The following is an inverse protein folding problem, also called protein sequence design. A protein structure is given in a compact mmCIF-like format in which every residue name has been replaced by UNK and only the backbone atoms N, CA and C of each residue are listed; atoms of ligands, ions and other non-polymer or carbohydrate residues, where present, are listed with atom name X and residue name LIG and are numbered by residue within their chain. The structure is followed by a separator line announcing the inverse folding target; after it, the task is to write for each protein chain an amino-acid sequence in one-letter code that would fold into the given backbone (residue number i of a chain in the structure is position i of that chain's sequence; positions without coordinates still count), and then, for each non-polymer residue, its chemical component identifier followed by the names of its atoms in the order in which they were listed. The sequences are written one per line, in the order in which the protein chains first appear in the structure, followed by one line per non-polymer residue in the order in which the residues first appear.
data_IF_204311817629
#
_entry.id   IF_204311817629
#
_cell.length_a   1.000
_cell.length_b   1.000
_cell.length_c   1.000
_cell.angle_alpha   90.00
_cell.angle_beta   90.00
_cell.angle_gamma   90.00
#
_symmetry.space_group_name_H-M   'P 1'
#
loop_
_entity.id
_entity.type
_entity.pdbx_description
1 polymer ?
#
# COMPACT_ATOMS: atom_id res chain seq x y z
N UNK A 1 5.50 -26.09 -10.48
CA UNK A 1 6.04 -25.66 -9.01
C UNK A 1 7.23 -24.51 -8.72
N UNK A 2 7.11 -23.73 -9.98
CA UNK A 2 8.01 -22.49 -10.15
C UNK A 2 7.71 -21.50 -10.13
N UNK A 3 6.23 -21.22 -9.31
CA UNK A 3 5.53 -19.83 -9.11
C UNK A 3 5.89 -18.77 -8.56
N UNK A 4 6.82 -19.09 -7.53
CA UNK A 4 7.06 -17.87 -6.63
C UNK A 4 8.87 -17.78 -6.59
N UNK A 5 9.70 -18.02 -7.58
CA UNK A 5 10.92 -17.67 -7.64
C UNK A 5 10.74 -16.04 -7.98
N UNK A 6 11.56 -15.39 -6.69
CA UNK A 6 11.14 -13.89 -6.66
C UNK A 6 11.91 -13.22 -8.04
N UNK A 7 11.08 -12.47 -9.08
CA UNK A 7 11.97 -12.20 -9.95
C UNK A 7 13.01 -11.30 -10.16
N UNK A 8 13.02 -10.34 -9.11
CA UNK A 8 14.36 -9.71 -8.78
C UNK A 8 15.28 -10.70 -8.54
N UNK A 9 15.34 -12.32 -7.61
CA UNK A 9 16.80 -12.92 -7.41
C UNK A 9 17.10 -13.38 -8.07
N UNK A 10 15.94 -14.12 -9.28
CA UNK A 10 16.56 -14.20 -10.63
C UNK A 10 17.24 -13.36 -11.62
N UNK A 11 16.39 -12.30 -11.34
CA UNK A 11 17.18 -11.03 -12.18
C UNK A 11 19.16 -10.35 -11.41
N UNK A 12 19.18 -10.56 -10.25
CA UNK A 12 20.49 -10.39 -9.43
C UNK A 12 20.94 -11.57 -9.96
N UNK A 13 20.55 -12.90 -9.89
CA UNK A 13 21.47 -14.05 -9.91
C UNK A 13 21.92 -13.86 -11.29
N UNK A 14 21.14 -13.71 -12.33
CA UNK A 14 21.79 -13.62 -13.86
C UNK A 14 22.76 -12.17 -14.05
N UNK A 15 22.75 -11.57 -13.21
CA UNK A 15 23.68 -10.45 -13.65
C UNK A 15 24.93 -10.49 -12.28
N UNK A 16 25.06 -11.10 -11.08
CA UNK A 16 25.99 -11.64 -11.04
C UNK A 16 26.72 -12.75 -11.77
N UNK A 17 25.96 -13.72 -12.19
CA UNK A 17 26.62 -14.50 -13.36
C UNK A 17 27.46 -14.05 -14.59
N UNK A 18 26.35 -13.17 -15.02
CA UNK A 18 27.28 -12.51 -15.98
C UNK A 18 28.77 -11.57 -15.46
N UNK A 19 28.59 -11.18 -14.34
CA UNK A 19 29.91 -10.24 -14.34
C UNK A 19 30.92 -11.35 -13.75
N UNK A 20 30.84 -12.41 -12.85
CA UNK A 20 31.47 -13.68 -12.71
C UNK A 20 32.01 -13.69 -14.06
N UNK A 21 30.97 -14.12 -15.27
CA UNK A 21 31.17 -15.22 -16.07
C UNK A 21 32.44 -14.27 -17.06
N UNK A 22 32.40 -12.43 -17.03
CA UNK A 22 33.06 -11.16 -17.56
C UNK A 22 34.82 -11.84 -16.86
N UNK A 23 34.54 -11.86 -15.53
CA UNK A 23 35.59 -11.55 -14.52
C UNK A 23 36.61 -12.81 -14.85
N UNK A 24 36.10 -14.33 -15.02
CA UNK A 24 36.85 -15.01 -15.85
C UNK A 24 37.22 -15.31 -17.25
N UNK A 25 36.59 -15.11 -17.80
CA UNK A 25 36.79 -15.26 -19.58
C UNK A 25 38.16 -14.04 -19.64
N UNK A 26 38.04 -12.40 -18.75
CA UNK A 26 39.06 -11.96 -19.32
C UNK A 26 40.42 -12.09 -18.41
N UNK A 27 40.28 -12.92 -16.74
CA UNK A 27 41.28 -12.81 -15.75
C UNK A 27 41.91 -14.06 -15.94
N UNK A 28 41.10 -15.28 -16.40
CA UNK A 28 42.09 -16.35 -16.21
C UNK A 28 42.81 -16.64 -17.60
N UNK A 29 43.67 -17.51 -16.31
CA UNK A 29 45.44 -17.62 -17.11
C UNK A 29 45.31 -18.92 -18.20
N UNK A 30 43.98 -18.94 -18.58
CA UNK A 30 43.61 -19.88 -20.13
C UNK A 30 44.15 -18.77 -20.99
N UNK A 31 43.60 -17.37 -21.23
CA UNK A 31 44.49 -16.80 -22.27
C UNK A 31 45.95 -16.92 -22.58
N UNK A 32 46.55 -17.24 -21.50
CA UNK A 32 48.46 -17.57 -21.83
C UNK A 32 48.55 -19.09 -22.03
N UNK A 33 47.61 -19.69 -21.96
CA UNK A 33 48.14 -21.27 -22.49
C UNK A 33 48.21 -21.29 -23.46
N UNK A 34 47.71 -20.17 -24.52
CA UNK A 34 47.99 -20.18 -26.12
C UNK A 34 49.60 -20.13 -26.42
N UNK A 35 50.55 -19.76 -25.20
CA UNK A 35 51.67 -19.80 -25.51
C UNK A 35 53.12 -20.79 -24.51
N UNK A 36 52.36 -21.88 -24.02
CA UNK A 36 52.76 -23.04 -23.25
C UNK A 36 51.95 -24.39 -24.37
N UNK A 37 53.01 -24.92 -24.36
CA UNK A 37 52.63 -25.88 -24.84
C UNK A 37 52.58 -27.02 -24.00
N UNK A 38 51.01 -27.20 -23.15
CA UNK A 38 50.55 -28.65 -21.89
C UNK A 38 49.59 -29.03 -22.20
N UNK A 39 49.35 -30.20 -23.42
CA UNK A 39 49.03 -31.40 -24.24
C UNK A 39 47.83 -31.73 -22.98
N UNK A 40 47.21 -31.01 -22.09
CA UNK A 40 46.17 -31.28 -21.42
C UNK A 40 44.40 -30.95 -21.64
N UNK A 41 44.38 -30.17 -22.65
CA UNK A 41 43.36 -29.26 -23.55
C UNK A 41 42.93 -29.88 -25.00
N UNK A 42 43.82 -30.53 -25.61
CA UNK A 42 43.51 -31.20 -26.84
C UNK A 42 41.68 -30.97 -27.33
N UNK A 43 40.77 -31.14 -26.56
CA UNK A 43 39.52 -31.49 -26.55
C UNK A 43 38.56 -29.65 -26.07
N UNK A 44 39.52 -28.56 -26.54
CA UNK A 44 39.06 -27.10 -26.36
C UNK A 44 39.72 -26.36 -27.62
N UNK A 45 39.55 -26.91 -29.08
CA UNK A 45 39.73 -25.96 -30.10
C UNK A 45 39.05 -25.15 -29.80
N UNK A 46 37.36 -25.28 -29.84
CA UNK A 46 36.63 -24.09 -29.92
C UNK A 46 36.49 -23.14 -28.40
N UNK A 47 37.29 -23.24 -27.54
CA UNK A 47 37.00 -22.50 -26.07
C UNK A 47 37.61 -21.30 -25.77
N UNK A 48 38.45 -20.54 -27.37
CA UNK A 48 38.33 -19.08 -27.61
C UNK A 48 37.19 -18.57 -27.76
N UNK A 49 36.27 -18.97 -29.07
CA UNK A 49 34.91 -18.98 -29.60
C UNK A 49 33.99 -18.80 -29.08
N UNK A 50 33.87 -19.97 -27.61
CA UNK A 50 32.52 -20.06 -26.42
C UNK A 50 33.31 -19.06 -26.02
N UNK A 51 34.39 -18.38 -25.48
CA UNK A 51 34.69 -17.61 -24.85
C UNK A 51 33.98 -16.18 -24.75
N UNK A 52 34.67 -16.27 -25.93
CA UNK A 52 34.26 -14.24 -26.45
C UNK A 52 32.68 -14.48 -26.75
N UNK A 53 31.77 -15.51 -27.40
CA UNK A 53 30.09 -15.79 -27.27
C UNK A 53 29.53 -15.38 -25.62
N UNK A 54 29.91 -16.13 -24.62
CA UNK A 54 30.12 -16.14 -23.55
C UNK A 54 30.14 -14.49 -22.85
N UNK A 55 31.22 -14.08 -23.34
CA UNK A 55 31.56 -12.89 -23.05
C UNK A 55 30.77 -12.01 -23.71
N UNK A 56 29.98 -11.36 -24.87
CA UNK A 56 29.28 -11.17 -25.77
C UNK A 56 27.82 -11.11 -25.25
N UNK A 57 27.82 -11.95 -24.58
CA UNK A 57 26.19 -12.71 -24.24
C UNK A 57 26.03 -11.98 -22.97
N UNK A 58 27.20 -12.33 -21.98
CA UNK A 58 27.51 -11.28 -20.84
C UNK A 58 27.23 -9.61 -20.50
N UNK A 59 27.83 -8.99 -21.44
CA UNK A 59 28.00 -8.04 -21.80
C UNK A 59 26.87 -7.48 -22.73
N UNK A 60 26.07 -7.87 -23.41
CA UNK A 60 24.80 -7.97 -23.86
C UNK A 60 23.64 -7.77 -23.36
N UNK A 61 23.41 -8.77 -22.47
CA UNK A 61 22.98 -8.61 -21.14
C UNK A 61 23.27 -7.85 -20.06
N UNK A 62 23.99 -6.76 -19.57
CA UNK A 62 24.35 -6.20 -18.62
C UNK A 62 23.73 -4.71 -18.98
N UNK A 63 24.21 -4.25 -20.84
CA UNK A 63 23.63 -3.27 -20.98
C UNK A 63 22.00 -3.46 -21.73
N UNK A 64 21.93 -4.46 -21.88
CA UNK A 64 19.69 -4.61 -21.92
C UNK A 64 19.52 -4.34 -20.73
N UNK A 65 20.13 -4.70 -18.79
CA UNK A 65 19.41 -4.32 -18.06
C UNK A 65 19.59 -2.67 -17.71
N UNK A 66 20.76 -2.33 -18.07
CA UNK A 66 21.15 -0.67 -18.17
C UNK A 66 20.12 -0.03 -18.94
N UNK A 67 20.05 -0.40 -20.10
CA UNK A 67 18.78 0.60 -20.72
C UNK A 67 17.46 0.17 -20.27
N UNK A 68 17.00 -1.01 -19.75
CA UNK A 68 15.97 -1.22 -19.31
C UNK A 68 15.62 -0.14 -18.01
N UNK A 69 16.60 -0.44 -17.02
CA UNK A 69 16.66 0.57 -15.88
C UNK A 69 16.24 2.20 -16.32
N UNK A 70 16.87 2.71 -17.49
CA UNK A 70 16.94 4.26 -17.84
C UNK A 70 15.88 4.24 -18.48
N UNK A 71 15.21 3.66 -19.62
CA UNK A 71 13.94 3.67 -20.50
C UNK A 71 12.67 3.17 -19.99
N UNK A 72 13.12 1.96 -19.17
CA UNK A 72 11.80 1.88 -18.47
C UNK A 72 11.42 2.47 -17.05
N UNK A 73 12.15 1.29 -16.24
CA UNK A 73 12.21 1.62 -15.08
C UNK A 73 11.99 2.67 -13.94
N UNK A 74 13.12 3.86 -14.76
CA UNK A 74 13.30 5.22 -14.01
C UNK A 74 11.78 6.11 -14.86
N UNK A 75 11.79 5.63 -15.49
CA UNK A 75 10.64 6.80 -16.51
C UNK A 75 9.08 6.23 -15.94
N UNK A 76 9.12 5.04 -15.37
CA UNK A 76 7.55 4.53 -14.76
C UNK A 76 7.67 4.97 -13.17
N UNK A 77 8.46 4.93 -12.48
CA UNK A 77 9.02 5.04 -11.18
C UNK A 77 8.47 6.64 -11.26
N UNK A 78 9.23 7.42 -12.06
CA UNK A 78 9.00 8.81 -11.79
C UNK A 78 7.24 9.46 -12.04
N UNK A 79 6.34 7.93 -13.01
CA UNK A 79 4.86 8.15 -13.36
C UNK A 79 4.31 8.09 -11.92
N UNK A 80 4.76 7.35 -11.73
CA UNK A 80 4.25 6.10 -10.32
C UNK A 80 4.27 7.49 -9.31
N UNK A 81 5.21 8.39 -8.71
CA UNK A 81 5.83 9.14 -8.11
C UNK A 81 4.80 10.32 -8.26
N UNK A 82 5.11 10.95 -9.45
CA UNK A 82 4.07 11.91 -10.02
C UNK A 82 2.54 12.04 -9.31
N UNK A 83 1.93 10.57 -10.20
CA UNK A 83 0.60 9.95 -10.06
C UNK A 83 0.18 9.87 -8.56
N UNK A 84 0.82 9.37 -7.59
CA UNK A 84 0.93 9.55 -5.67
C UNK A 84 0.62 10.73 -5.13
N UNK A 85 1.72 12.15 -5.53
CA UNK A 85 1.44 13.23 -5.37
C UNK A 85 0.34 13.95 -5.73
N UNK A 86 0.05 13.76 -6.53
CA UNK A 86 -1.46 13.99 -7.68
C UNK A 86 -2.45 13.39 -6.20
N UNK A 87 -2.60 12.71 -5.90
CA UNK A 87 -3.35 12.14 -5.40
C UNK A 87 -3.49 11.80 -3.67
N UNK A 88 -2.29 12.34 -3.01
CA UNK A 88 -1.96 11.60 -1.83
C UNK A 88 -2.48 12.67 -0.72
N UNK A 89 -3.32 14.06 -0.79
CA UNK A 89 -4.06 14.54 0.02
C UNK A 89 -5.18 14.21 -0.37
N UNK A 90 -5.97 13.54 -1.26
CA UNK A 90 -7.35 13.01 -1.20
C UNK A 90 -7.26 11.67 -0.21
N UNK A 91 -6.52 10.36 -0.34
CA UNK A 91 -6.38 9.49 -0.09
C UNK A 91 -6.23 9.42 1.82
N UNK A 92 -5.09 10.60 2.08
CA UNK A 92 -5.04 11.37 3.11
C UNK A 92 -6.25 11.97 3.86
N UNK A 93 -7.04 12.67 3.16
CA UNK A 93 -8.64 12.77 3.25
C UNK A 93 -9.34 11.69 4.09
N UNK A 94 -9.41 10.69 3.11
CA UNK A 94 -10.25 9.47 2.95
C UNK A 94 -9.75 8.64 3.97
N UNK A 95 -8.29 8.47 4.80
CA UNK A 95 -7.52 7.78 6.02
C UNK A 95 -8.07 8.81 7.24
N UNK A 96 -8.08 10.36 6.99
CA UNK A 96 -8.61 10.90 8.06
C UNK A 96 -10.05 10.69 8.65
N UNK A 97 -11.15 10.92 7.74
CA UNK A 97 -12.71 10.37 7.48
C UNK A 97 -12.87 9.09 8.12
N UNK A 98 -11.98 8.03 7.85
CA UNK A 98 -11.99 6.21 8.26
C UNK A 98 -11.59 6.78 9.48
N UNK A 99 -10.48 7.33 10.19
CA UNK A 99 -9.81 7.11 11.44
C UNK A 99 -11.02 7.88 12.67
N UNK A 100 -11.40 8.91 12.19
CA UNK A 100 -12.27 9.55 13.30
C UNK A 100 -13.45 8.78 13.42
N UNK A 101 -13.81 7.88 12.60
CA UNK A 101 -14.90 7.01 12.48
C UNK A 101 -14.96 5.85 13.23
N UNK A 102 -13.45 5.25 13.27
CA UNK A 102 -12.79 3.97 14.11
C UNK A 102 -12.61 4.13 15.72
N UNK A 103 -12.22 5.25 15.70
CA UNK A 103 -11.56 5.75 16.93
C UNK A 103 -12.38 6.24 17.41
N UNK A 104 -13.44 7.25 16.96
CA UNK A 104 -14.61 7.48 17.77
C UNK A 104 -15.82 6.17 18.79
N UNK A 105 -15.67 4.82 17.81
CA UNK A 105 -16.11 4.03 18.27
C UNK A 105 -15.26 3.08 19.38
N UNK A 106 -13.79 3.04 18.87
CA UNK A 106 -12.97 2.34 20.19
C UNK A 106 -12.97 3.00 21.58
N UNK A 107 -13.29 4.91 21.66
CA UNK A 107 -13.24 5.35 22.64
C UNK A 107 -14.72 5.64 23.37
N UNK A 108 -15.53 5.45 22.84
CA UNK A 108 -17.55 4.97 23.21
C UNK A 108 -16.93 3.78 23.68
N UNK A 109 -16.45 2.42 23.50
CA UNK A 109 -16.46 1.61 24.07
C UNK A 109 -15.58 0.98 24.74
N UNK A 110 -14.26 2.22 25.41
CA UNK A 110 -13.07 2.07 26.07
C UNK A 110 -12.47 0.98 25.38
N UNK A 111 -12.02 1.17 24.13
CA UNK A 111 -11.11 -0.24 23.94
C UNK A 111 -9.86 0.66 23.24
N UNK A 112 -8.74 0.24 24.24
CA UNK A 112 -7.90 0.52 24.48
C UNK A 112 -6.75 -0.12 23.16
N UNK A 113 -6.18 0.49 22.55
CA UNK A 113 -4.74 -0.06 21.29
C UNK A 113 -4.23 -1.34 22.33
N UNK A 114 -4.60 -2.59 21.30
CA UNK A 114 -4.41 -4.02 22.20
C UNK A 114 -4.20 -5.07 20.77
N UNK A 115 -3.35 -5.84 20.56
CA UNK A 115 -2.95 -6.15 19.66
C UNK A 115 -4.17 -6.97 18.37
N UNK A 116 -4.23 -7.29 17.17
CA UNK A 116 -5.07 -7.45 16.46
C UNK A 116 -5.82 -8.36 16.85
N UNK A 117 -5.52 -9.66 17.56
CA UNK A 117 -7.07 -10.47 17.43
C UNK A 117 -7.54 -10.14 19.02
N UNK A 118 -7.60 -9.25 19.89
CA UNK A 118 -7.63 -9.09 21.43
C UNK A 118 -8.70 -8.01 20.68
N UNK A 119 -8.20 -7.17 19.75
CA UNK A 119 -9.16 -5.68 19.30
C UNK A 119 -10.82 -6.50 18.17
N UNK A 120 -9.90 -7.17 17.71
CA UNK A 120 -11.20 -8.08 17.08
C UNK A 120 -12.49 -8.66 17.63
N UNK A 121 -12.08 -9.12 18.75
CA UNK A 121 -13.15 -9.50 19.67
C UNK A 121 -13.77 -8.32 20.69
N UNK A 122 -13.38 -7.64 20.55
CA UNK A 122 -13.64 -6.27 21.88
C UNK A 122 -14.08 -5.47 20.53
N UNK A 123 -13.66 -4.98 19.36
CA UNK A 123 -14.50 -4.08 17.96
C UNK A 123 -15.88 -4.96 17.89
N UNK A 124 -16.13 -6.67 17.32
CA UNK A 124 -16.88 -7.06 17.10
C UNK A 124 -18.18 -7.16 18.31
N UNK A 125 -18.28 -7.00 19.63
CA UNK A 125 -19.04 -6.86 20.48
C UNK A 125 -19.51 -5.75 20.11
N UNK A 126 -19.41 -4.57 19.41
CA UNK A 126 -20.23 -3.70 19.24
C UNK A 126 -21.32 -3.86 18.08
N UNK A 127 -22.60 -3.79 18.84
CA UNK A 127 -23.88 -4.12 18.34
C UNK A 127 -25.20 -3.08 17.68
N UNK A 128 -24.78 -1.83 18.15
CA UNK A 128 -25.29 -0.92 18.09
C UNK A 128 -24.61 0.85 17.61
N UNK A 129 -25.87 1.46 16.78
CA UNK A 129 -25.12 2.69 16.71
C UNK A 129 -26.18 3.72 17.40
N UNK A 130 -25.93 4.98 17.49
CA UNK A 130 -27.03 5.65 18.19
C UNK A 130 -27.48 6.77 17.03
N UNK A 131 -28.75 6.60 17.37
CA UNK A 131 -29.56 7.20 16.12
C UNK A 131 -30.49 8.80 16.88
N UNK A 132 -30.15 8.44 17.82
CA UNK A 132 -30.98 9.47 19.00
C UNK A 132 -30.60 10.43 19.71
N UNK A 133 -28.97 10.10 20.21
CA UNK A 133 -28.52 10.67 20.70
C UNK A 133 -27.13 11.57 20.28
N UNK A 134 -27.05 13.26 20.39
CA UNK A 134 -25.84 13.36 19.88
C UNK A 134 -24.40 12.55 20.33
N UNK A 135 -23.51 12.81 19.61
CA UNK A 135 -22.24 12.21 19.49
C UNK A 135 -21.19 13.03 20.74
N UNK A 136 -21.77 14.11 21.06
CA UNK A 136 -21.44 15.08 21.82
C UNK A 136 -19.59 14.68 22.13
N UNK A 137 -18.87 14.93 20.58
CA UNK A 137 -17.43 14.41 21.19
C UNK A 137 -16.58 15.31 20.56
N UNK A 138 -15.64 15.39 21.14
CA UNK A 138 -14.25 16.62 20.82
C UNK A 138 -13.07 15.36 20.52
N UNK A 139 -12.87 15.87 19.23
CA UNK A 139 -11.22 15.52 19.07
C UNK A 139 -10.24 16.32 18.32
N UNK A 140 -9.22 16.52 18.49
CA UNK A 140 -8.06 17.13 17.99
C UNK A 140 -6.95 16.40 16.61
N UNK A 141 -6.74 17.38 15.84
CA UNK A 141 -5.50 16.26 15.29
C UNK A 141 -4.45 17.54 15.12
N UNK A 142 -3.35 17.18 14.29
CA UNK A 142 -1.92 17.83 13.67
C UNK A 142 -2.37 17.73 12.19
N UNK A 143 -2.69 18.95 11.76
CA UNK A 143 -3.00 19.46 10.11
C UNK A 143 -1.30 19.42 9.66
N UNK A 144 -1.06 18.32 8.68
CA UNK A 144 0.04 17.88 8.12
C UNK A 144 1.18 19.29 7.20
N UNK A 145 0.17 20.30 6.47
CA UNK A 145 0.30 21.60 5.69
C UNK A 145 0.89 22.45 6.73
N UNK A 146 0.54 22.66 8.13
CA UNK A 146 0.82 23.87 9.02
C UNK A 146 1.21 23.51 10.29
N UNK A 147 1.25 22.34 10.66
CA UNK A 147 1.43 21.90 12.03
C UNK A 147 0.74 21.93 13.35
N UNK A 148 -0.54 22.76 12.66
CA UNK A 148 -1.15 23.30 13.65
C UNK A 148 -2.16 22.20 14.32
N UNK A 149 -2.15 22.33 15.61
CA UNK A 149 -3.18 21.31 16.37
C UNK A 149 -4.78 22.19 16.09
N UNK A 150 -5.88 21.04 15.21
CA UNK A 150 -7.04 21.50 15.17
C UNK A 150 -8.25 21.01 16.03
N UNK A 151 -8.67 21.55 16.84
CA UNK A 151 -10.05 21.42 17.43
C UNK A 151 -11.03 21.23 16.91
N UNK A 152 -12.07 19.92 16.65
CA UNK A 152 -13.06 19.77 16.36
C UNK A 152 -14.36 18.93 17.16
N UNK A 153 -15.33 19.81 17.34
CA UNK A 153 -16.30 19.22 18.10
C UNK A 153 -17.75 18.49 17.04
N UNK A 154 -17.74 17.61 17.71
CA UNK A 154 -19.35 16.76 16.44
C UNK A 154 -20.13 17.32 16.68
N UNK A 155 -20.42 18.31 17.59
CA UNK A 155 -22.05 18.97 17.61
C UNK A 155 -23.13 18.57 17.44
N UNK A 156 -23.82 18.56 17.51
CA UNK A 156 -25.64 17.86 17.28
C UNK A 156 -25.56 16.49 16.17
N UNK A 157 -24.60 16.35 15.57
CA UNK A 157 -24.69 14.95 14.96
C UNK A 157 -25.13 14.02 15.54
N UNK A 158 -25.64 12.95 15.09
CA UNK A 158 -25.93 12.09 15.67
C UNK A 158 -24.79 10.88 14.86
N UNK A 159 -24.62 9.70 15.03
CA UNK A 159 -23.55 8.54 14.71
C UNK A 159 -23.94 8.23 13.50
N UNK A 160 -25.43 8.13 12.69
CA UNK A 160 -25.50 7.58 11.78
C UNK A 160 -25.37 9.32 10.91
N UNK A 161 -25.75 10.11 11.73
CA UNK A 161 -25.63 11.33 10.48
C UNK A 161 -24.16 11.42 10.19
N UNK A 162 -23.38 11.25 11.10
CA UNK A 162 -21.81 11.45 11.24
C UNK A 162 -21.27 10.12 9.92
N UNK A 163 -21.93 9.22 9.84
CA UNK A 163 -21.32 8.09 9.62
C UNK A 163 -21.93 8.46 7.73
N UNK A 164 -22.90 9.00 7.41
CA UNK A 164 -23.66 9.26 6.35
C UNK A 164 -22.88 9.99 5.51
N UNK A 165 -22.65 11.10 6.27
CA UNK A 165 -21.42 12.31 5.70
C UNK A 165 -20.01 11.51 5.50
N UNK A 166 -19.81 10.93 6.31
CA UNK A 166 -17.81 10.49 6.49
C UNK A 166 -18.08 9.39 4.96
N UNK A 167 -18.84 8.58 4.98
CA UNK A 167 -19.34 7.87 3.98
C UNK A 167 -19.51 8.59 2.11
N UNK A 168 -20.32 9.79 2.10
CA UNK A 168 -20.43 10.46 1.15
C UNK A 168 -19.30 11.17 0.68
N UNK A 169 -18.42 11.63 1.62
CA UNK A 169 -17.30 12.49 1.61
C UNK A 169 -16.18 11.51 0.68
N UNK A 170 -15.93 10.28 1.67
CA UNK A 170 -15.02 8.98 1.49
C UNK A 170 -15.26 8.54 -0.10
N UNK A 171 -16.31 8.20 -0.77
CA UNK A 171 -16.94 7.72 -1.48
C UNK A 171 -16.70 8.86 -2.74
N UNK A 172 -17.04 9.97 -2.47
CA UNK A 172 -16.88 11.29 -3.45
C UNK A 172 -15.23 11.59 -3.82
N UNK A 173 -14.79 11.09 -3.03
CA UNK A 173 -13.22 11.42 -2.93
C UNK A 173 -12.66 10.47 -3.56
N UNK A 174 -13.20 9.30 -3.22
CA UNK A 174 -12.00 7.88 -4.28
C UNK A 174 -12.82 8.16 -5.64
N UNK A 175 -13.89 8.60 -5.83
CA UNK A 175 -14.76 8.28 -7.16
C UNK A 175 -13.76 9.82 -8.06
N UNK A 176 -13.21 10.74 -7.34
CA UNK A 176 -12.39 11.58 -8.20
C UNK A 176 -11.22 10.87 -7.71
N UNK A 177 -10.69 10.17 -7.32
CA UNK A 177 -9.24 10.00 -7.60
C UNK A 177 -9.10 9.18 -8.85
N UNK A 178 -10.50 8.07 -8.67
CA UNK A 178 -10.78 7.54 -10.03
C UNK A 178 -10.84 8.28 -11.51
N UNK A 179 -11.13 9.35 -11.29
CA UNK A 179 -11.40 10.08 -12.48
C UNK A 179 -9.98 11.00 -12.83
N UNK A 180 -8.80 10.75 -11.51
CA UNK A 180 -7.62 11.30 -12.59
C UNK A 180 -6.71 10.39 -13.93
N UNK A 181 -6.58 10.97 -14.67
CA UNK A 181 -6.16 10.69 -15.93
C UNK A 181 -5.09 9.59 -15.47
N UNK A 182 -3.81 10.17 -14.55
CA UNK A 182 -2.33 9.58 -14.43
C UNK A 182 -2.93 8.16 -13.54
N UNK A 183 -4.17 8.02 -12.71
CA UNK A 183 -4.18 6.94 -11.68
C UNK A 183 -3.83 5.69 -12.44
N UNK A 184 -3.72 5.08 -13.74
CA UNK A 184 -3.21 4.01 -14.23
C UNK A 184 -1.80 4.00 -13.97
N UNK A 185 -0.83 4.57 -13.26
CA UNK A 185 0.20 5.16 -13.13
C UNK A 185 0.74 4.26 -11.37
N UNK A 186 -0.54 4.53 -10.59
CA UNK A 186 -0.51 4.37 -9.33
C UNK A 186 -0.69 2.77 -9.23
N UNK A 187 -0.36 2.06 -7.82
CA UNK A 187 0.08 0.90 -7.51
C UNK A 187 -1.21 0.39 -7.59
N UNK A 188 -1.39 -0.85 -8.16
CA UNK A 188 -2.67 -1.64 -7.96
C UNK A 188 -3.30 -2.20 -6.82
N UNK A 189 -2.38 -2.63 -5.84
CA UNK A 189 -3.14 -2.60 -4.65
C UNK A 189 -3.56 -1.48 -3.95
N UNK A 190 -3.11 -0.37 -4.44
CA UNK A 190 -3.59 0.43 -4.01
C UNK A 190 -4.99 1.32 -4.44
N UNK A 191 -5.42 0.75 -5.33
CA UNK A 191 -6.15 0.98 -6.39
C UNK A 191 -7.83 -0.30 -5.71
N UNK A 192 -7.41 -1.57 -5.74
CA UNK A 192 -8.06 -2.39 -4.94
C UNK A 192 -8.70 -2.19 -3.72
N UNK A 193 -7.28 -1.37 -2.76
CA UNK A 193 -7.76 -1.14 -1.39
C UNK A 193 -9.49 0.17 -1.45
N UNK A 194 -8.52 0.96 -1.75
CA UNK A 194 -9.67 2.28 -2.14
C UNK A 194 -11.10 1.55 -2.92
N UNK A 195 -10.95 0.71 -4.21
CA UNK A 195 -12.35 0.22 -4.24
C UNK A 195 -12.98 -0.91 -3.18
N UNK A 196 -12.12 -1.51 -2.60
CA UNK A 196 -12.72 -2.04 -0.87
C UNK A 196 -13.03 -1.61 -0.20
N UNK A 197 -12.54 -0.44 0.08
CA UNK A 197 -13.26 0.97 0.64
C UNK A 197 -14.59 1.57 0.11
N UNK A 198 -14.63 1.72 -0.91
CA UNK A 198 -15.65 2.40 -1.40
C UNK A 198 -17.20 1.58 -1.41
N UNK A 199 -16.97 0.07 -1.14
CA UNK A 199 -17.93 -0.83 -1.14
C UNK A 199 -17.87 -1.38 0.07
N UNK A 200 -17.46 -1.08 1.04
CA UNK A 200 -17.76 -1.50 2.07
C UNK A 200 -18.49 -1.77 2.82
N UNK A 201 -18.53 -3.26 3.58
CA UNK A 201 -19.94 -3.40 4.15
C UNK A 201 -20.75 -2.48 4.97
N UNK A 202 -19.64 -1.63 5.86
CA UNK A 202 -20.32 -0.81 7.02
C UNK A 202 -21.08 0.37 5.95
N UNK A 203 -20.49 0.82 5.10
CA UNK A 203 -21.32 1.98 4.02
C UNK A 203 -23.12 1.26 3.88
N UNK A 204 -22.93 0.12 3.54
CA UNK A 204 -24.20 -0.43 3.32
C UNK A 204 -25.26 -0.77 4.34
N UNK A 205 -24.36 -0.81 5.44
CA UNK A 205 -24.91 -0.55 6.48
C UNK A 205 -25.61 0.45 7.13
N UNK A 206 -24.77 1.26 7.15
CA UNK A 206 -25.07 2.65 7.17
C UNK A 206 -26.61 3.14 6.35
N UNK A 207 -25.83 2.86 5.17
CA UNK A 207 -27.62 3.02 4.15
C UNK A 207 -28.59 2.71 4.57
N UNK A 208 -28.59 1.16 5.15
CA UNK A 208 -29.68 0.50 5.67
C UNK A 208 -30.12 1.19 6.67
N UNK A 209 -29.25 1.68 8.08
CA UNK A 209 -30.09 1.93 9.13
C UNK A 209 -30.88 3.24 9.05
N UNK A 210 -29.79 4.20 8.35
CA UNK A 210 -30.52 5.32 7.60
C UNK A 210 -32.46 5.01 7.00
N UNK A 211 -32.36 4.52 6.42
CA UNK A 211 -33.57 4.11 5.62
C UNK A 211 -34.31 3.33 6.65
N UNK A 212 -33.87 2.53 7.54
CA UNK A 212 -34.65 1.85 8.07
C UNK A 212 -34.26 1.75 9.88
N UNK A 213 -34.70 2.63 10.38
CA UNK A 213 -33.92 3.00 12.08
C UNK A 213 -34.54 1.81 12.80
N UNK A 214 -33.47 0.67 12.87
CA UNK A 214 -33.58 -0.15 13.81
C UNK A 214 -32.45 -0.39 15.04
N UNK A 215 -33.14 -0.68 16.33
CA UNK A 215 -31.92 -0.43 17.50
C UNK A 215 -31.22 -1.39 17.33
N UNK A 216 -30.94 -2.20 16.77
CA UNK A 216 -30.03 -3.51 17.21
C UNK A 216 -29.12 -3.55 15.84
N UNK A 217 -28.22 -3.37 15.15
CA UNK A 217 -26.83 -3.64 14.24
C UNK A 217 -25.86 -5.03 14.99
N UNK A 218 -26.39 -6.03 14.91
CA UNK A 218 -25.06 -7.08 15.34
C UNK A 218 -24.14 -7.40 14.58
N UNK A 219 -23.76 -7.36 12.83
CA UNK A 219 -22.95 -6.87 12.35
C UNK A 219 -22.07 -5.62 12.23
N UNK A 220 -22.50 -4.92 12.88
CA UNK A 220 -22.19 -3.32 12.69
C UNK A 220 -20.27 -3.48 13.54
N UNK A 221 -19.74 -3.80 14.53
CA UNK A 221 -18.69 -4.22 15.09
C UNK A 221 -17.93 -5.01 14.13
N UNK A 222 -18.24 -5.98 13.59
CA UNK A 222 -17.85 -7.01 12.26
C UNK A 222 -17.29 -6.50 10.90
N UNK A 223 -17.92 -5.02 10.73
CA UNK A 223 -17.86 -4.20 9.41
C UNK A 223 -16.82 -3.73 9.84
N UNK A 224 -17.18 -2.74 11.56
CA UNK A 224 -16.46 -1.82 11.67
C UNK A 224 -14.89 -2.44 11.69
N UNK A 225 -14.21 -3.15 12.27
CA UNK A 225 -13.51 -4.63 12.25
C UNK A 225 -12.22 -4.38 10.76
N UNK A 226 -13.53 -5.00 9.79
CA UNK A 226 -13.05 -5.18 8.42
C UNK A 226 -12.81 -3.94 7.91
N UNK A 227 -13.66 -2.64 8.24
CA UNK A 227 -13.15 -0.72 7.98
C UNK A 227 -12.10 -1.01 8.41
N UNK A 228 -11.62 -0.73 9.53
CA UNK A 228 -10.14 -0.82 10.39
C UNK A 228 -9.13 -1.55 9.31
N UNK A 229 -9.09 -2.96 9.43
CA UNK A 229 -8.35 -3.32 8.26
C UNK A 229 -8.09 -2.45 7.01
N UNK A 230 -8.91 -2.50 6.66
CA UNK A 230 -8.85 -1.68 5.39
C UNK A 230 -8.33 0.38 5.04
N UNK A 231 -8.13 0.23 6.71
CA UNK A 231 -7.48 1.68 6.99
C UNK A 231 -6.31 1.58 7.34
N UNK A 232 -5.90 0.41 7.97
CA UNK A 232 -4.11 0.05 8.10
C UNK A 232 -3.74 -0.51 6.76
N UNK A 233 -4.74 -1.17 5.91
CA UNK A 233 -4.00 -1.53 4.14
C UNK A 233 -3.93 0.15 3.71
N UNK A 234 -4.29 0.93 3.61
CA UNK A 234 -4.39 2.35 2.92
C UNK A 234 -3.46 3.46 3.99
N UNK A 235 -3.23 3.14 5.19
CA UNK A 235 -1.97 3.50 5.94
C UNK A 235 -0.85 3.17 5.69
N UNK A 236 -0.25 2.29 4.62
CA UNK A 236 0.75 1.52 3.88
C UNK A 236 0.87 3.01 3.15
N UNK A 237 0.13 3.71 2.30
CA UNK A 237 0.77 4.34 1.35
C UNK A 237 0.83 5.64 1.35
N UNK A 238 0.34 6.48 2.67
CA UNK A 238 0.65 7.86 3.65
C UNK A 238 0.56 7.34 5.41
N UNK A 239 1.39 7.95 5.58
CA UNK A 239 1.42 7.66 7.18
C UNK A 239 -0.05 8.74 7.66
N UNK A 240 -0.89 8.09 8.21
CA UNK A 240 -2.04 8.19 8.88
C UNK A 240 -2.08 9.60 9.60
N UNK A 241 -2.50 11.02 9.31
CA UNK A 241 -3.21 11.31 10.52
C UNK A 241 -2.89 11.32 11.68
N UNK A 242 -2.35 11.65 12.84
CA UNK A 242 -2.20 11.73 13.78
C UNK A 242 -3.75 12.33 14.71
N UNK A 243 -4.65 11.53 15.54
CA UNK A 243 -5.60 12.13 16.14
C UNK A 243 -5.37 11.66 17.62
N UNK A 244 -5.81 12.97 18.51
CA UNK A 244 -5.52 12.58 19.86
C UNK A 244 -7.19 13.37 20.16
N UNK A 245 -7.68 12.04 21.88
CA UNK A 245 -9.18 12.33 21.61
C UNK A 245 -9.04 13.09 23.05
N UNK A 246 -9.01 14.38 23.10
CA UNK A 246 -9.72 14.80 24.30
C UNK A 246 -10.30 14.53 25.26
N UNK A 247 -10.63 14.12 26.17
CA UNK A 247 -12.15 13.85 26.98
C UNK A 247 -12.34 15.07 27.26
N UNK A 248 -12.98 16.39 27.43
CA UNK A 248 -13.84 16.86 28.33
C UNK A 248 -14.34 16.20 29.20
N UNK A 249 -13.59 16.65 30.55
CA UNK A 249 -13.96 15.61 31.53
C UNK A 249 -16.00 16.45 31.82
#
# INVERSE_FOLDING_TARGET
MLKNLNTRFLFWFFFIISCILIIMVKFTPLKDIHTSQISFLSWFHYGYELGETVFGLSISYIISCIFYFIVVYLPEQKKRLRAMKIIENRIDMVLGFMGITIYYYFYKNGIAESNDERLQELVEKIQTIDNDNNMDFDYQYIEKPTGNTVRINTGYHTEISSLSDYRSRIQQTINEIFKVPVIINVDHELIVVLEEINNCMLFKLVSAVEKYPAGRTPEFGKDLFKYYLLYKKLGKYIEPTKYSFEQTP
#
